data_IF_245997362509
#
_entry.id   IF_245997362509
#
_cell.length_a   1.000
_cell.length_b   1.000
_cell.length_c   1.000
_cell.angle_alpha   90.00
_cell.angle_beta   90.00
_cell.angle_gamma   90.00
#
_symmetry.space_group_name_H-M   'P 1'
#
loop_
_entity.id
_entity.type
_entity.pdbx_description
1 polymer ?
#
# COMPACT_ATOMS: atom_id res chain seq x y z
N UNK A 1 -21.42 -4.57 5.82
CA UNK A 1 -22.20 -5.56 6.82
C UNK A 1 -21.68 -5.22 8.54
N UNK A 2 -21.99 -4.51 9.66
CA UNK A 2 -21.74 -4.49 11.20
C UNK A 2 -21.36 -6.07 11.50
N UNK A 3 -20.19 -6.21 12.13
CA UNK A 3 -20.03 -7.49 13.12
C UNK A 3 -18.77 -7.18 14.42
N UNK A 4 -18.43 -7.77 15.12
CA UNK A 4 -17.88 -7.40 16.03
C UNK A 4 -16.36 -8.70 15.22
N UNK A 5 -15.18 -7.76 15.37
CA UNK A 5 -13.83 -8.55 15.21
C UNK A 5 -13.12 -8.52 16.64
N UNK A 6 -12.72 -9.78 16.78
CA UNK A 6 -12.78 -10.24 17.86
C UNK A 6 -11.00 -11.29 17.59
N UNK A 7 -10.15 -10.22 17.97
CA UNK A 7 -8.91 -10.75 17.93
C UNK A 7 -8.29 -11.68 19.14
N UNK A 8 -7.80 -12.34 18.78
CA UNK A 8 -7.66 -13.72 19.52
C UNK A 8 -6.14 -13.66 19.83
N UNK A 9 -4.94 -12.94 19.11
CA UNK A 9 -3.60 -12.70 19.16
C UNK A 9 -3.61 -12.22 20.56
N UNK A 10 -1.81 -12.35 21.59
CA UNK A 10 -1.73 -11.93 22.37
C UNK A 10 -1.76 -10.56 22.52
N UNK A 11 -1.73 -9.98 23.70
CA UNK A 11 -2.15 -8.64 23.93
C UNK A 11 -1.16 -7.52 22.98
N UNK A 12 0.79 -8.14 23.16
CA UNK A 12 1.63 -7.39 23.06
C UNK A 12 1.66 -7.67 21.39
N UNK A 13 0.85 -8.65 20.88
CA UNK A 13 0.98 -8.73 19.35
C UNK A 13 -0.80 -7.96 18.71
N UNK A 14 -1.41 -7.67 19.77
CA UNK A 14 -2.70 -6.72 19.32
C UNK A 14 -2.15 -5.40 19.39
N UNK A 15 -1.95 -4.76 20.20
CA UNK A 15 -1.37 -3.47 20.42
C UNK A 15 0.41 -2.65 19.13
N UNK A 16 0.94 -4.30 19.19
CA UNK A 16 1.58 -3.18 18.20
C UNK A 16 1.44 -3.81 16.17
N UNK A 17 0.04 -4.19 16.31
CA UNK A 17 -0.60 -4.33 14.81
C UNK A 17 -1.83 -4.83 15.00
N UNK A 18 -2.59 -3.56 14.97
CA UNK A 18 -4.21 -3.61 14.70
C UNK A 18 -5.12 -4.13 13.41
N UNK A 19 -6.00 -4.63 12.93
CA UNK A 19 -6.73 -4.61 11.89
C UNK A 19 -7.59 -2.82 12.31
N UNK A 20 -7.75 -2.36 10.81
CA UNK A 20 -8.05 -1.07 11.08
C UNK A 20 -9.17 -0.85 9.82
N UNK A 21 -9.98 -0.06 10.00
CA UNK A 21 -10.59 -0.03 8.30
C UNK A 21 -11.85 1.54 8.03
N UNK A 22 -12.38 1.97 7.77
CA UNK A 22 -13.00 2.86 7.99
C UNK A 22 -14.42 2.88 8.19
N UNK A 23 -14.57 1.10 8.69
CA UNK A 23 -15.77 1.29 8.67
C UNK A 23 -15.93 -0.16 9.86
N UNK A 24 -14.58 -0.46 10.74
CA UNK A 24 -14.47 -1.39 11.56
C UNK A 24 -14.78 -0.11 13.01
N UNK A 25 -16.42 -0.30 13.62
CA UNK A 25 -16.69 0.06 15.01
C UNK A 25 -16.16 -0.45 16.38
N UNK A 26 -16.33 -2.20 15.59
CA UNK A 26 -16.02 -2.92 16.88
C UNK A 26 -15.30 -3.94 17.13
N UNK A 27 -14.26 -4.01 17.87
CA UNK A 27 -13.22 -4.36 18.05
C UNK A 27 -12.38 -5.00 19.32
N UNK A 28 -12.36 -6.33 19.66
CA UNK A 28 -11.91 -6.58 21.30
C UNK A 28 -10.89 -7.37 21.22
N UNK A 29 -10.35 -7.72 21.91
CA UNK A 29 -8.74 -8.43 22.34
C UNK A 29 -8.83 -9.48 23.46
N UNK A 30 -9.15 -10.15 22.84
CA UNK A 30 -9.18 -11.59 23.82
C UNK A 30 -8.49 -13.11 23.75
N UNK A 31 -6.93 -12.78 23.82
CA UNK A 31 -5.96 -14.13 23.95
C UNK A 31 -6.34 -15.16 24.34
N UNK A 32 -6.11 -16.10 23.05
CA UNK A 32 -6.77 -17.44 22.59
C UNK A 32 -6.62 -18.16 23.57
N UNK A 33 -5.06 -18.37 24.47
CA UNK A 33 -4.59 -18.65 25.36
C UNK A 33 -5.41 -18.35 26.65
N UNK A 34 -6.64 -17.70 27.02
CA UNK A 34 -7.69 -17.36 27.84
C UNK A 34 -8.27 -18.61 27.30
N UNK A 35 -9.00 -18.49 26.20
CA UNK A 35 -10.00 -19.41 26.06
C UNK A 35 -9.44 -21.05 26.39
N UNK A 36 -8.34 -21.07 26.08
CA UNK A 36 -7.74 -22.53 26.64
C UNK A 36 -7.84 -22.77 28.21
N UNK A 37 -7.39 -21.77 28.90
CA UNK A 37 -7.43 -21.64 30.29
C UNK A 37 -8.49 -21.30 30.81
N UNK A 38 -9.74 -20.72 30.59
CA UNK A 38 -10.44 -20.18 31.08
C UNK A 38 -11.77 -19.66 30.07
N UNK A 39 -12.43 -21.10 29.78
CA UNK A 39 -13.23 -20.97 28.64
C UNK A 39 -14.65 -19.87 28.63
N UNK A 40 -15.24 -20.49 29.92
CA UNK A 40 -16.76 -19.88 30.12
C UNK A 40 -16.02 -17.71 30.28
N UNK A 41 -14.87 -17.59 31.22
CA UNK A 41 -14.65 -16.57 31.74
C UNK A 41 -14.49 -15.87 30.17
N UNK A 42 -13.72 -16.05 29.55
CA UNK A 42 -13.32 -15.58 28.35
C UNK A 42 -14.19 -15.32 27.35
N UNK A 43 -15.66 -16.39 27.04
CA UNK A 43 -16.67 -16.21 26.40
C UNK A 43 -17.38 -14.75 26.64
N UNK A 44 -17.80 -14.60 28.50
CA UNK A 44 -18.22 -13.40 28.69
C UNK A 44 -17.27 -12.22 28.46
N UNK A 45 -16.40 -12.44 28.31
CA UNK A 45 -15.27 -10.87 27.89
C UNK A 45 -15.87 -10.96 26.33
N UNK A 46 -16.37 -11.08 25.27
CA UNK A 46 -16.75 -11.39 24.25
C UNK A 46 -18.45 -10.76 24.14
N UNK A 47 -18.38 -9.17 23.46
CA UNK A 47 -19.68 -8.59 23.35
C UNK A 47 -21.13 -9.38 22.38
N UNK A 48 -21.87 -10.26 22.77
CA UNK A 48 -23.06 -11.02 22.25
C UNK A 48 -23.37 -9.83 20.85
N UNK A 49 -22.72 -10.47 19.89
CA UNK A 49 -22.71 -9.56 18.78
C UNK A 49 -23.46 -10.63 17.81
N UNK A 50 -23.95 -10.13 17.23
CA UNK A 50 -24.99 -11.23 15.95
C UNK A 50 -24.00 -12.16 14.79
N UNK A 51 -22.54 -11.04 14.51
CA UNK A 51 -21.79 -11.72 13.51
C UNK A 51 -20.27 -11.51 14.02
N UNK A 52 -19.68 -12.17 14.22
CA UNK A 52 -18.13 -12.16 15.23
C UNK A 52 -16.93 -12.91 14.16
N UNK A 53 -16.36 -11.95 13.92
CA UNK A 53 -15.29 -12.22 12.82
C UNK A 53 -13.79 -12.05 13.72
N UNK A 54 -13.32 -13.47 13.36
CA UNK A 54 -12.06 -13.43 14.00
C UNK A 54 -10.47 -13.82 13.81
N UNK A 55 -9.84 -12.49 13.96
CA UNK A 55 -8.63 -12.95 13.75
C UNK A 55 -7.19 -13.28 14.75
N UNK A 56 -6.45 -13.84 14.38
CA UNK A 56 -5.37 -14.06 14.48
C UNK A 56 -3.85 -14.36 13.82
N UNK A 57 -3.32 -14.89 14.40
CA UNK A 57 -1.79 -14.74 13.52
C UNK A 57 -2.00 -15.63 12.38
N UNK A 58 -2.26 -16.96 12.21
CA UNK A 58 -1.85 -17.45 10.82
C UNK A 58 -3.80 -18.28 10.49
N UNK A 59 -4.84 -18.56 11.91
CA UNK A 59 -5.86 -18.85 11.29
C UNK A 59 -6.74 -20.25 12.34
N UNK A 60 -5.29 -20.87 12.94
CA UNK A 60 -5.38 -22.32 13.72
C UNK A 60 -6.22 -21.50 15.19
N UNK A 61 -5.62 -20.59 15.88
CA UNK A 61 -6.15 -20.45 17.13
C UNK A 61 -7.74 -20.09 16.97
N UNK A 62 -7.54 -19.25 15.64
CA UNK A 62 -8.92 -18.62 15.71
C UNK A 62 -10.45 -19.81 15.03
N UNK A 63 -9.68 -20.76 14.38
CA UNK A 63 -10.56 -21.55 14.01
C UNK A 63 -11.13 -22.75 15.61
N UNK A 64 -10.13 -22.56 16.28
CA UNK A 64 -10.75 -22.87 18.14
C UNK A 64 -11.40 -22.34 18.67
N UNK A 65 -11.20 -20.97 18.58
CA UNK A 65 -11.89 -20.09 20.03
C UNK A 65 -13.11 -19.48 18.81
N UNK A 66 -13.61 -20.25 17.69
CA UNK A 66 -14.50 -20.07 16.47
C UNK A 66 -15.48 -21.09 17.13
N UNK A 67 -14.90 -22.64 17.22
CA UNK A 67 -15.65 -23.41 18.03
C UNK A 67 -16.16 -23.11 19.32
N UNK A 68 -14.94 -23.14 19.99
CA UNK A 68 -15.82 -22.68 21.13
C UNK A 68 -17.08 -21.54 21.62
N UNK A 69 -16.74 -20.39 20.55
CA UNK A 69 -18.00 -19.32 20.94
C UNK A 69 -19.24 -20.01 20.01
N UNK A 70 -18.98 -21.30 19.13
CA UNK A 70 -20.54 -21.39 18.28
C UNK A 70 -21.11 -22.41 19.55
N UNK A 71 -20.22 -23.31 20.37
CA UNK A 71 -20.63 -23.62 21.83
C UNK A 71 -21.41 -23.28 22.23
N UNK A 72 -21.39 -21.54 22.46
CA UNK A 72 -21.52 -20.69 23.50
C UNK A 72 -23.25 -19.68 22.82
N UNK A 73 -23.20 -20.03 21.93
CA UNK A 73 -24.61 -19.97 21.22
C UNK A 73 -24.24 -18.84 20.45
N UNK A 74 -22.97 -18.14 20.17
CA UNK A 74 -22.41 -17.67 18.87
C UNK A 74 -23.15 -18.15 17.75
N UNK A 75 -24.32 -17.22 16.54
CA UNK A 75 -24.38 -17.65 15.55
C UNK A 75 -23.95 -17.60 14.08
N UNK A 76 -22.82 -16.88 14.12
CA UNK A 76 -22.66 -16.20 12.61
C UNK A 76 -20.88 -15.93 13.49
N UNK A 77 -20.20 -16.81 13.29
CA UNK A 77 -18.63 -16.94 13.94
C UNK A 77 -17.71 -17.49 12.60
N UNK A 78 -16.73 -16.39 11.73
CA UNK A 78 -16.37 -16.80 11.08
C UNK A 78 -14.85 -15.90 11.39
N UNK A 79 -14.17 -16.51 10.57
CA UNK A 79 -12.71 -16.29 10.71
C UNK A 79 -11.54 -15.66 9.75
N UNK A 80 -10.59 -14.64 10.10
CA UNK A 80 -9.49 -14.38 8.89
C UNK A 80 -9.06 -15.30 8.26
N UNK A 81 -8.90 -15.53 6.64
CA UNK A 81 -8.12 -16.97 5.98
C UNK A 81 -7.01 -16.91 6.10
N UNK A 82 -5.87 -17.48 6.28
CA UNK A 82 -4.39 -17.25 6.33
C UNK A 82 -3.66 -15.94 7.70
N UNK A 83 -5.05 -15.49 8.67
CA UNK A 83 -4.93 -14.84 9.51
C UNK A 83 -4.31 -13.04 9.42
N UNK A 84 -3.84 -12.52 10.21
CA UNK A 84 -3.52 -11.12 9.98
C UNK A 84 -2.24 -10.19 9.39
N UNK A 85 -1.63 -11.45 8.77
CA UNK A 85 -0.61 -11.31 7.68
C UNK A 85 -1.33 -11.25 6.01
N UNK A 86 -2.42 -11.36 6.19
CA UNK A 86 -3.60 -11.36 4.89
C UNK A 86 -3.51 -9.98 5.04
N UNK A 87 -4.34 -9.99 6.08
CA UNK A 87 -4.67 -7.84 5.88
C UNK A 87 -3.43 -7.15 5.82
N UNK A 88 -2.42 -7.57 6.40
CA UNK A 88 -0.99 -6.25 6.32
C UNK A 88 -0.94 -6.78 4.51
N UNK A 89 -1.42 -7.33 3.86
CA UNK A 89 -0.54 -7.65 2.75
C UNK A 89 -1.87 -7.24 1.57
N UNK A 90 -3.35 -6.67 2.16
CA UNK A 90 -4.29 -6.50 1.21
C UNK A 90 -4.16 -4.95 0.39
N UNK A 91 -4.38 -5.16 -0.71
CA UNK A 91 -4.73 -4.24 -1.52
C UNK A 91 -6.05 -3.84 -2.00
N UNK A 92 -6.38 -3.16 -1.51
CA UNK A 92 -7.84 -2.07 -2.05
C UNK A 92 -7.88 -1.32 -2.94
N UNK A 93 -8.21 -1.52 -4.28
CA UNK A 93 -8.45 -0.98 -6.09
C UNK A 93 -9.27 -0.18 -5.65
N UNK A 94 -8.79 1.55 -5.78
CA UNK A 94 -9.81 2.51 -6.56
C UNK A 94 -9.47 2.87 -7.02
N UNK A 95 -10.59 2.83 -8.42
CA UNK A 95 -10.49 3.70 -9.96
C UNK A 95 -10.07 5.17 -9.77
N UNK A 96 -9.25 6.39 -9.83
CA UNK A 96 -8.85 7.53 -9.88
C UNK A 96 -9.30 7.92 -11.06
N UNK A 97 -9.23 7.41 -12.51
CA UNK A 97 -9.56 8.24 -13.63
C UNK A 97 -10.04 6.97 -14.41
N UNK A 98 -10.47 7.09 -15.58
CA UNK A 98 -10.77 6.55 -16.47
C UNK A 98 -11.33 6.94 -18.00
N UNK A 99 -10.29 7.58 -18.74
CA UNK A 99 -10.76 7.78 -20.52
C UNK A 99 -10.94 6.66 -21.10
N UNK A 100 -11.16 6.81 -22.62
CA UNK A 100 -10.65 6.46 -23.46
C UNK A 100 -9.56 5.98 -23.97
N UNK A 101 -8.61 6.14 -23.75
CA UNK A 101 -7.26 6.04 -23.60
C UNK A 101 -6.80 5.42 -22.61
N UNK A 102 -6.90 5.47 -21.15
CA UNK A 102 -5.93 4.68 -19.54
C UNK A 102 -7.33 4.70 -18.66
N UNK A 103 -7.08 4.19 -17.73
CA UNK A 103 -7.10 3.87 -16.57
C UNK A 103 -6.43 4.11 -15.15
N UNK A 104 -6.38 4.66 -14.20
CA UNK A 104 -5.47 5.36 -13.18
C UNK A 104 -6.11 4.50 -12.22
N UNK A 105 -5.32 3.70 -11.21
CA UNK A 105 -5.97 2.82 -9.91
C UNK A 105 -4.90 3.09 -8.65
N UNK A 106 -5.26 3.54 -7.66
CA UNK A 106 -5.05 3.72 -6.55
C UNK A 106 -5.15 2.16 -6.01
N UNK A 107 -3.60 1.68 -5.27
CA UNK A 107 -3.95 0.54 -4.70
C UNK A 107 -3.73 0.59 -3.42
N UNK A 108 -4.49 0.97 -2.41
CA UNK A 108 -4.82 1.30 -1.24
C UNK A 108 -4.21 0.24 -0.14
N UNK A 109 -3.19 -0.07 0.49
CA UNK A 109 -2.51 -1.16 1.15
C UNK A 109 -3.16 -0.60 2.94
N UNK A 110 -4.34 -1.04 3.56
CA UNK A 110 -4.44 -0.55 4.57
C UNK A 110 -3.79 -0.97 5.96
N UNK A 111 -2.98 -2.23 5.93
CA UNK A 111 -1.74 -2.32 6.89
C UNK A 111 -0.83 -1.43 6.86
N UNK A 112 -0.56 -0.74 6.09
CA UNK A 112 1.11 0.04 6.13
C UNK A 112 0.16 1.75 5.86
N UNK A 113 -0.77 2.17 5.85
CA UNK A 113 -1.10 3.56 5.26
C UNK A 113 -0.37 3.54 3.99
N UNK A 114 -0.18 2.73 3.06
CA UNK A 114 0.87 3.02 2.13
C UNK A 114 -0.31 2.85 0.61
N UNK A 115 0.26 3.33 -0.35
CA UNK A 115 -0.70 3.90 -1.68
C UNK A 115 0.70 2.97 -2.74
N UNK A 116 0.19 2.02 -3.56
CA UNK A 116 0.68 1.86 -4.91
C UNK A 116 -0.42 2.37 -6.38
N UNK A 117 0.19 2.25 -7.27
CA UNK A 117 -0.54 3.19 -8.34
C UNK A 117 -0.70 1.85 -9.67
N UNK A 118 -1.64 2.02 -9.86
CA UNK A 118 -1.24 1.48 -11.60
C UNK A 118 -1.97 2.05 -12.30
N UNK A 119 -1.62 2.17 -13.92
CA UNK A 119 -1.89 2.46 -14.86
C UNK A 119 -2.11 1.56 -15.89
N UNK A 120 -3.29 1.53 -16.37
CA UNK A 120 -3.52 0.41 -17.48
C UNK A 120 -4.23 1.54 -18.71
N UNK A 121 -3.62 0.96 -19.91
CA UNK A 121 -4.11 1.40 -21.39
C UNK A 121 -3.10 0.25 -22.23
N UNK A 122 -4.69 0.07 -23.33
CA UNK A 122 -4.96 -0.89 -24.15
C UNK A 122 -4.43 -2.61 -23.45
N UNK A 123 -3.43 -3.49 -23.26
CA UNK A 123 -3.19 -4.48 -23.25
C UNK A 123 -1.87 -4.72 -22.15
N UNK A 124 -1.58 -3.47 -21.44
CA UNK A 124 -0.01 -3.03 -20.77
C UNK A 124 -0.66 -2.32 -19.59
N UNK A 125 -0.05 -2.55 -18.35
CA UNK A 125 -0.13 -2.23 -17.02
C UNK A 125 0.99 -1.45 -16.44
N UNK A 126 1.06 -0.54 -16.00
CA UNK A 126 2.48 0.12 -15.74
C UNK A 126 2.26 0.10 -13.93
N UNK A 127 3.11 -0.45 -12.93
CA UNK A 127 2.93 -0.02 -11.79
C UNK A 127 3.68 0.92 -10.82
N UNK A 128 3.58 1.58 -9.85
CA UNK A 128 4.92 2.49 -9.10
C UNK A 128 4.29 1.97 -7.56
N UNK A 129 5.15 2.22 -7.62
CA UNK A 129 5.52 1.20 -6.05
C UNK A 129 5.20 0.48 -5.31
N UNK A 130 5.45 -0.70 -6.15
CA UNK A 130 4.66 -2.12 -6.21
C UNK A 130 4.79 -3.04 -4.65
N UNK A 131 3.79 -3.23 -3.90
CA UNK A 131 4.59 -3.67 -3.06
C UNK A 131 4.88 -5.11 -2.97
N UNK A 132 5.19 -6.23 -2.26
CA UNK A 132 5.57 -7.60 -2.75
C UNK A 132 4.78 -8.61 -2.48
N UNK A 133 3.38 -8.13 -2.61
CA UNK A 133 2.38 -8.70 -3.03
C UNK A 133 2.06 -8.98 -4.78
N UNK A 134 2.90 -9.31 -5.62
CA UNK A 134 3.03 -9.75 -6.78
C UNK A 134 1.91 -10.03 -7.11
N UNK A 135 1.04 -11.34 -6.90
CA UNK A 135 0.05 -12.24 -7.11
C UNK A 135 -1.45 -11.35 -7.38
N UNK A 136 -1.41 -9.85 -6.53
CA UNK A 136 -2.47 -9.08 -6.84
C UNK A 136 -2.45 -8.16 -7.94
N UNK A 137 -0.98 -7.73 -8.30
CA UNK A 137 -1.13 -6.92 -9.72
C UNK A 137 -1.18 -7.47 -10.76
N UNK A 138 -0.27 -8.76 -10.25
CA UNK A 138 -0.93 -10.12 -11.85
C UNK A 138 -1.70 -9.81 -12.03
N UNK A 139 -2.94 -10.38 -11.15
CA UNK A 139 -4.44 -10.89 -11.59
C UNK A 139 -5.32 -9.76 -12.03
N UNK A 140 -4.61 -8.21 -11.07
CA UNK A 140 -5.56 -7.45 -11.44
C UNK A 140 -5.11 -7.19 -12.85
N UNK A 141 -4.03 -7.03 -13.41
CA UNK A 141 -3.80 -6.78 -14.49
C UNK A 141 -4.96 -7.97 -15.63
N UNK A 142 -4.20 -8.88 -15.41
CA UNK A 142 -5.45 -10.13 -16.48
C UNK A 142 -7.01 -9.81 -16.42
N UNK A 143 -7.29 -9.83 -14.90
CA UNK A 143 -8.65 -9.04 -15.10
C UNK A 143 -8.90 -7.75 -15.90
N UNK A 144 -8.50 -6.93 -16.41
CA UNK A 144 -8.47 -5.88 -17.22
C UNK A 144 -7.57 -5.86 -18.44
N UNK A 145 -7.08 -7.54 -18.85
CA UNK A 145 -7.38 -8.16 -20.36
C UNK A 145 -5.41 -7.17 -20.56
N UNK A 146 -4.94 -6.90 -19.54
CA UNK A 146 -3.71 -6.20 -19.47
C UNK A 146 -2.04 -7.16 -18.51
N UNK A 147 -1.29 -6.94 -18.81
CA UNK A 147 0.52 -7.56 -18.17
C UNK A 147 0.97 -6.33 -17.88
N UNK A 148 1.44 -7.07 -16.86
CA UNK A 148 2.50 -5.48 -16.20
C UNK A 148 3.72 -5.68 -17.13
N UNK A 149 4.30 -4.28 -17.69
CA UNK A 149 4.98 -3.98 -18.60
C UNK A 149 6.43 -3.53 -17.97
N UNK A 150 5.91 -2.18 -16.63
CA UNK A 150 6.85 -1.73 -16.36
C UNK A 150 6.74 -1.27 -14.69
N UNK A 151 7.28 -1.70 -13.72
CA UNK A 151 7.55 -0.40 -12.58
C UNK A 151 8.51 0.33 -12.14
N UNK A 152 7.89 1.52 -11.45
CA UNK A 152 8.53 2.72 -11.30
C UNK A 152 8.54 2.64 -9.55
N UNK A 153 9.95 2.93 -9.43
CA UNK A 153 9.98 3.10 -7.69
C UNK A 153 10.36 4.73 -8.02
N UNK A 154 9.45 5.31 -6.82
CA UNK A 154 9.33 6.84 -6.58
C UNK A 154 10.69 7.42 -5.64
N UNK A 155 11.18 6.21 -4.75
CA UNK A 155 12.03 6.09 -3.83
C UNK A 155 12.59 5.06 -3.52
N UNK A 156 13.58 5.13 -2.45
CA UNK A 156 14.08 3.55 -2.06
C UNK A 156 13.05 3.26 -0.80
N UNK A 157 12.60 2.44 -0.89
CA UNK A 157 10.85 2.09 0.47
C UNK A 157 11.71 1.55 1.71
N UNK A 158 11.66 2.53 2.65
CA UNK A 158 12.36 2.09 4.12
C UNK A 158 11.40 1.49 5.11
N UNK A 159 10.08 1.19 4.87
CA UNK A 159 9.03 0.53 5.29
C UNK A 159 8.59 -0.39 5.06
N UNK A 160 8.37 -1.10 3.76
CA UNK A 160 8.53 -2.15 3.35
C UNK A 160 9.26 -2.62 1.91
N UNK A 161 9.19 -3.36 1.39
CA UNK A 161 10.32 -4.18 0.58
C UNK A 161 9.62 -3.86 -0.74
N UNK A 162 10.29 -3.38 -1.56
CA UNK A 162 9.44 -3.33 -3.08
C UNK A 162 8.89 -4.60 -3.84
N UNK A 163 8.49 -4.95 -4.38
CA UNK A 163 7.52 -5.76 -5.67
C UNK A 163 8.21 -5.92 -6.66
N UNK A 164 9.31 -5.16 -7.22
CA UNK A 164 9.52 -4.82 -8.58
C UNK A 164 10.68 -5.62 -9.04
N UNK A 165 11.11 -6.28 -8.06
CA UNK A 165 12.34 -7.10 -8.66
C UNK A 165 11.77 -8.38 -8.81
N UNK A 166 10.46 -8.88 -8.42
CA UNK A 166 9.47 -10.12 -7.93
C UNK A 166 8.72 -9.97 -9.96
N UNK A 167 8.53 -9.00 -9.40
CA UNK A 167 7.71 -8.63 -10.90
C UNK A 167 8.62 -9.15 -11.87
N UNK A 168 9.77 -8.12 -12.02
CA UNK A 168 10.63 -8.23 -13.22
C UNK A 168 11.26 -9.63 -13.60
N UNK A 169 11.33 -10.69 -12.85
CA UNK A 169 11.85 -12.06 -12.52
C UNK A 169 10.33 -12.83 -13.00
N UNK A 170 9.45 -12.53 -13.23
CA UNK A 170 8.36 -13.31 -13.54
C UNK A 170 7.72 -12.64 -14.49
N UNK A 171 7.91 -11.73 -14.85
CA UNK A 171 6.63 -10.96 -16.55
C UNK A 171 7.46 -10.62 -17.15
N UNK A 172 8.79 -10.22 -16.99
CA UNK A 172 9.70 -9.65 -17.55
C UNK A 172 9.64 -7.84 -17.70
N UNK A 173 9.01 -7.51 -16.93
CA UNK A 173 9.08 -6.14 -16.73
C UNK A 173 10.25 -4.77 -16.52
N UNK A 174 10.27 -4.43 -17.32
CA UNK A 174 11.36 -3.15 -16.77
C UNK A 174 10.98 -2.76 -15.32
N UNK A 175 12.02 -2.38 -14.67
CA UNK A 175 12.23 -1.77 -13.22
C UNK A 175 12.88 -0.60 -13.25
N UNK A 176 12.00 0.79 -13.26
CA UNK A 176 12.72 2.17 -13.30
C UNK A 176 12.83 2.89 -11.98
N UNK A 177 13.94 3.10 -11.62
CA UNK A 177 13.97 4.11 -10.37
C UNK A 177 15.32 4.72 -10.78
N UNK A 178 15.86 6.14 -9.53
CA UNK A 178 16.17 7.33 -9.47
C UNK A 178 18.01 6.31 -9.36
N UNK A 179 19.08 6.72 -9.99
CA UNK A 179 20.06 6.34 -9.47
C UNK A 179 21.15 6.60 -7.94
N UNK A 180 20.50 7.66 -7.40
CA UNK A 180 21.00 8.04 -6.32
C UNK A 180 20.12 7.30 -5.05
N UNK A 181 18.87 6.47 -5.35
CA UNK A 181 18.53 5.87 -4.35
C UNK A 181 18.90 4.36 -5.05
N UNK A 182 18.96 3.69 -6.06
CA UNK A 182 19.48 2.54 -6.59
C UNK A 182 20.73 2.24 -6.68
N UNK A 183 21.95 2.92 -6.76
CA UNK A 183 23.22 2.65 -7.06
C UNK A 183 23.41 1.68 -6.57
N UNK A 184 23.29 0.72 -5.31
CA UNK A 184 23.28 -0.28 -4.85
C UNK A 184 22.53 -1.53 -4.88
N UNK A 185 21.90 -1.56 -6.10
CA UNK A 185 20.69 -2.38 -6.29
C UNK A 185 21.33 -3.54 -6.75
N UNK A 186 21.53 -4.73 -5.92
CA UNK A 186 21.89 -6.30 -6.55
C UNK A 186 21.11 -6.28 -7.72
N UNK A 187 20.20 -5.75 -8.42
CA UNK A 187 19.80 -5.99 -9.69
C UNK A 187 19.61 -5.22 -10.91
N UNK A 188 18.80 -5.41 -11.80
CA UNK A 188 19.40 -4.69 -12.91
C UNK A 188 17.63 -3.76 -13.01
N UNK A 189 18.41 -2.51 -13.30
CA UNK A 189 17.16 -1.16 -13.49
C UNK A 189 17.55 -0.24 -14.69
N UNK A 190 16.19 0.47 -15.12
CA UNK A 190 16.79 1.41 -16.24
C UNK A 190 16.70 2.78 -15.24
N UNK A 191 17.73 3.79 -15.70
CA UNK A 191 17.66 4.99 -14.73
C UNK A 191 16.72 6.01 -14.99
N UNK A 192 15.79 6.49 -14.13
CA UNK A 192 15.11 7.74 -14.26
C UNK A 192 15.98 9.25 -14.52
N UNK A 193 15.46 9.71 -15.63
CA UNK A 193 16.20 10.97 -15.99
C UNK A 193 15.22 12.17 -15.98
N UNK A 194 15.11 13.16 -15.14
CA UNK A 194 14.54 13.79 -14.65
C UNK A 194 13.98 15.07 -16.28
N UNK A 195 12.76 14.94 -16.34
CA UNK A 195 12.22 15.99 -17.28
C UNK A 195 11.68 14.98 -18.49
N UNK A 196 12.51 13.57 -18.79
CA UNK A 196 12.05 12.57 -18.91
C UNK A 196 10.72 12.19 -19.29
N UNK A 197 10.09 11.85 -20.43
CA UNK A 197 9.00 10.98 -21.05
C UNK A 197 9.10 9.68 -21.32
N UNK A 198 8.35 8.80 -20.62
CA UNK A 198 8.08 7.23 -20.54
C UNK A 198 6.63 6.89 -21.12
N UNK A 199 6.58 6.57 -21.94
CA UNK A 199 5.52 5.73 -22.91
C UNK A 199 5.25 4.29 -22.50
N UNK A 200 4.20 3.53 -22.45
CA UNK A 200 3.35 2.67 -22.51
C UNK A 200 3.98 2.30 -24.68
N UNK A 201 3.65 0.98 -24.64
CA UNK A 201 3.17 0.39 -26.10
C UNK A 201 2.84 1.24 -26.74
N UNK A 202 1.43 1.98 -26.62
CA UNK A 202 0.32 2.52 -27.41
C UNK A 202 0.62 4.22 -27.52
N UNK A 203 1.80 4.95 -26.59
CA UNK A 203 2.39 6.35 -26.63
C UNK A 203 1.84 7.44 -25.61
N UNK A 204 0.51 6.57 -25.08
CA UNK A 204 -0.69 7.53 -24.28
C UNK A 204 -0.80 6.95 -23.05
N UNK A 205 -0.68 7.25 -21.91
CA UNK A 205 -0.69 8.60 -21.37
C UNK A 205 0.79 8.66 -20.87
N UNK A 206 1.32 9.36 -21.52
CA UNK A 206 2.84 9.66 -20.96
C UNK A 206 2.37 10.11 -19.63
N UNK A 207 4.04 9.65 -19.07
CA UNK A 207 4.71 9.56 -17.80
C UNK A 207 5.86 10.34 -17.96
N UNK A 208 5.93 11.55 -17.20
CA UNK A 208 6.98 12.09 -17.17
C UNK A 208 7.52 11.99 -15.64
N UNK A 209 8.34 11.41 -16.06
CA UNK A 209 9.66 11.93 -14.51
C UNK A 209 10.21 13.02 -14.09
N UNK A 210 10.11 13.37 -12.83
CA UNK A 210 10.19 14.63 -11.87
C UNK A 210 11.25 14.50 -11.13
N UNK A 211 12.48 14.62 -11.05
CA UNK A 211 13.40 14.54 -9.65
C UNK A 211 13.21 15.48 -8.93
N UNK A 212 12.55 14.74 -7.51
CA UNK A 212 12.42 15.73 -6.91
C UNK A 212 12.65 15.32 -5.05
N UNK A 213 14.49 15.60 -5.10
CA UNK A 213 14.84 15.04 -4.16
C UNK A 213 14.57 15.50 -2.51
N UNK A 214 14.24 15.03 -1.33
CA UNK A 214 13.88 15.37 -0.18
C UNK A 214 14.07 14.35 0.52
N UNK A 215 12.75 13.47 0.83
CA UNK A 215 12.27 12.35 1.37
C UNK A 215 13.48 11.34 1.45
N UNK A 216 14.08 11.16 -0.11
CA UNK A 216 15.36 10.74 -0.03
C UNK A 216 16.43 11.39 -1.58
N UNK A 217 17.53 11.35 -1.32
CA UNK A 217 18.37 12.11 -2.66
C UNK A 217 17.92 11.41 -4.01
N UNK A 218 17.01 9.81 -4.36
CA UNK A 218 16.23 9.57 -5.87
C UNK A 218 15.28 9.80 -5.53
N UNK A 219 14.12 10.69 -4.42
CA UNK A 219 12.53 11.03 -4.77
C UNK A 219 12.22 11.19 -5.84
N UNK A 220 11.57 11.00 -6.48
CA UNK A 220 11.14 11.09 -8.21
C UNK A 220 9.64 11.18 -8.22
N UNK A 221 8.72 12.15 -8.53
CA UNK A 221 7.34 11.83 -9.27
C UNK A 221 6.95 11.48 -10.02
N UNK A 222 5.95 11.31 -10.73
CA UNK A 222 5.64 10.89 -11.94
C UNK A 222 4.43 11.67 -12.37
N UNK A 223 4.10 12.50 -13.20
CA UNK A 223 3.10 13.55 -13.54
C UNK A 223 2.34 12.39 -15.11
N UNK A 224 1.26 12.20 -15.04
CA UNK A 224 0.36 11.64 -16.03
C UNK A 224 -0.08 12.36 -16.93
N UNK A 225 -0.62 12.22 -17.68
CA UNK A 225 -0.92 13.54 -18.70
C UNK A 225 -1.22 14.48 -18.04
N UNK A 226 -0.60 15.20 -17.97
CA UNK A 226 -0.20 16.68 -17.03
C UNK A 226 -1.82 16.72 -16.28
N UNK A 227 -1.95 15.92 -15.73
CA UNK A 227 -3.30 15.61 -14.47
C UNK A 227 -3.35 15.33 -13.01
N UNK A 228 -2.11 14.08 -13.51
CA UNK A 228 -1.96 13.25 -12.07
C UNK A 228 -0.65 13.18 -11.53
N UNK A 229 -0.09 13.72 -10.44
CA UNK A 229 0.88 13.37 -9.93
C UNK A 229 1.31 12.83 -8.64
N UNK A 230 1.92 11.61 -9.48
CA UNK A 230 2.18 10.81 -8.15
C UNK A 230 3.70 10.87 -7.23
N UNK A 231 3.61 11.57 -6.22
CA UNK A 231 4.54 11.71 -5.64
C UNK A 231 5.08 11.34 -4.92
N UNK A 232 4.65 10.13 -4.76
CA UNK A 232 5.46 9.22 -3.39
C UNK A 232 5.38 9.69 -1.99
N UNK A 233 6.60 9.64 -1.77
CA UNK A 233 6.63 10.82 -0.05
C UNK A 233 7.03 11.82 -0.37
N UNK A 234 7.29 12.62 -1.83
CA UNK A 234 8.02 13.72 -1.64
C UNK A 234 6.60 14.77 -1.02
N UNK A 235 5.61 15.14 -1.46
CA UNK A 235 4.22 15.51 -0.86
C UNK A 235 3.20 14.76 -0.30
N UNK A 236 2.38 14.72 0.56
CA UNK A 236 1.62 13.89 1.07
C UNK A 236 0.01 15.29 0.84
N UNK A 237 -0.83 14.61 1.22
CA UNK A 237 -2.02 15.85 0.96
C UNK A 237 -2.55 16.82 1.88
N UNK A 238 -1.66 16.14 2.95
CA UNK A 238 -1.83 17.46 4.53
C UNK A 238 -0.17 17.99 4.98
N UNK A 239 0.36 17.06 4.07
CA UNK A 239 2.00 17.22 4.98
C UNK A 239 2.93 16.82 4.16
N UNK A 240 4.16 16.58 4.32
CA UNK A 240 5.47 16.28 3.16
C UNK A 240 6.75 14.90 3.97
N UNK A 241 7.14 14.54 3.07
CA UNK A 241 7.79 13.95 3.39
C UNK A 241 9.07 14.30 4.73
N UNK A 242 9.14 13.12 5.69
CA UNK A 242 10.21 12.99 6.49
C UNK A 242 11.97 13.47 6.01
N UNK A 243 12.32 14.04 5.96
CA UNK A 243 14.14 14.07 5.70
C UNK A 243 14.87 12.87 6.17
N UNK A 244 14.99 12.27 7.22
CA UNK A 244 15.97 12.53 8.37
C UNK A 244 16.20 11.33 8.61
N UNK A 245 15.45 9.72 7.56
CA UNK A 245 16.05 8.52 7.70
C UNK A 245 17.43 7.99 7.33
N UNK A 246 17.73 8.29 5.67
CA UNK A 246 19.30 8.10 6.13
C UNK A 246 20.22 9.49 6.87
N UNK A 247 20.13 9.42 8.21
CA UNK A 247 20.75 10.33 9.37
C UNK A 247 21.29 11.53 8.37
N UNK A 248 20.75 12.11 7.70
CA UNK A 248 21.56 13.51 6.64
C UNK A 248 20.33 14.33 6.55
N UNK A 249 19.50 14.42 7.97
CA UNK A 249 18.36 15.24 8.45
C UNK A 249 18.58 16.77 8.13
N UNK A 250 19.62 17.25 8.05
CA UNK A 250 19.92 19.11 7.64
C UNK A 250 20.00 18.92 6.20
N UNK A 251 20.97 18.41 5.69
CA UNK A 251 21.29 18.58 4.45
C UNK A 251 20.00 18.40 3.62
N UNK A 252 19.25 16.66 3.69
CA UNK A 252 17.68 16.58 2.95
C UNK A 252 16.94 17.85 3.06
N UNK A 253 16.56 18.01 4.45
CA UNK A 253 15.84 18.95 4.33
C UNK A 253 15.58 20.13 3.66
N UNK A 254 17.15 21.02 3.13
CA UNK A 254 17.38 21.86 2.25
C UNK A 254 16.94 21.01 0.73
N UNK A 255 17.29 19.94 0.84
CA UNK A 255 16.82 19.57 -0.63
C UNK A 255 15.69 19.15 -0.67
N UNK A 256 14.21 19.04 0.26
CA UNK A 256 13.23 19.69 0.52
C UNK A 256 12.47 20.61 0.22
N UNK A 257 12.98 21.22 0.72
CA UNK A 257 12.63 22.81 0.96
C UNK A 257 12.96 23.49 -0.62
N UNK A 258 14.06 23.26 -1.45
CA UNK A 258 14.42 23.01 -2.66
C UNK A 258 13.16 22.98 -3.50
N UNK A 259 13.32 21.64 -3.47
CA UNK A 259 12.01 20.86 -4.23
C UNK A 259 10.58 21.37 -4.26
N UNK A 260 10.56 22.13 -3.07
CA UNK A 260 8.88 21.90 -2.12
C UNK A 260 8.60 23.65 -3.12
N UNK A 261 9.66 24.84 -2.84
CA UNK A 261 10.10 26.14 -3.84
C UNK A 261 10.27 26.14 -5.25
N UNK A 262 10.90 25.34 -5.74
CA UNK A 262 11.12 25.72 -7.23
C UNK A 262 10.10 24.60 -8.42
N UNK A 263 9.97 23.36 -7.48
CA UNK A 263 9.31 22.29 -8.57
C UNK A 263 8.04 21.91 -8.31
N UNK A 264 7.64 21.58 -7.23
CA UNK A 264 6.05 21.96 -6.83
C UNK A 264 5.50 23.05 -6.77
N UNK A 265 5.74 24.49 -6.37
CA UNK A 265 5.30 25.61 -6.65
C UNK A 265 4.95 25.93 -7.87
N UNK A 266 5.63 25.32 -9.32
CA UNK A 266 5.87 25.42 -10.91
C UNK A 266 4.79 24.71 -10.94
N UNK A 267 4.10 23.80 -10.36
CA UNK A 267 3.34 22.86 -11.00
C UNK A 267 2.01 23.58 -11.21
N UNK A 268 0.93 23.13 -12.12
CA UNK A 268 -0.32 23.65 -12.37
C UNK A 268 -1.11 23.25 -11.01
N UNK A 269 -1.93 24.08 -10.38
CA UNK A 269 -3.04 24.02 -9.54
C UNK A 269 -3.81 23.19 -9.45
N UNK A 270 -4.39 22.55 -10.32
CA UNK A 270 -5.02 21.72 -11.34
C UNK A 270 -5.13 19.85 -10.91
N UNK A 271 -3.53 19.98 -10.39
CA UNK A 271 -2.99 18.59 -10.91
C UNK A 271 -3.77 17.80 -9.29
N UNK A 272 -4.08 16.62 -9.52
CA UNK A 272 -4.41 15.94 -8.79
C UNK A 272 -3.35 15.18 -8.16
N UNK A 273 -3.05 15.13 -6.61
CA UNK A 273 -1.98 14.54 -6.15
C UNK A 273 -2.31 13.19 -5.60
N UNK A 274 -1.04 11.73 -5.79
CA UNK A 274 -1.41 10.50 -5.56
C UNK A 274 0.09 10.51 -4.73
N UNK A 275 0.00 10.22 -3.40
CA UNK A 275 1.00 10.23 -2.45
C UNK A 275 1.15 8.43 -2.13
N UNK A 276 2.40 8.64 -1.76
CA UNK A 276 2.77 7.22 -1.47
C UNK A 276 2.43 6.29 -0.38
N UNK A 277 1.87 7.53 0.69
CA UNK A 277 1.53 7.38 2.02
C UNK A 277 0.22 8.40 2.35
N UNK A 278 -1.21 7.60 3.39
CA UNK A 278 -1.76 8.37 4.30
C UNK A 278 -2.11 8.16 5.44
N UNK A 279 -2.53 9.61 6.12
CA UNK A 279 -2.78 9.44 7.46
C UNK A 279 -4.05 9.38 7.63
N UNK A 280 -4.89 9.79 6.89
CA UNK A 280 -6.26 8.94 7.48
C UNK A 280 -7.18 8.61 6.53
N UNK A 281 -8.09 7.96 6.80
CA UNK A 281 -9.17 7.29 5.75
C UNK A 281 -9.78 7.68 4.65
N UNK A 282 -9.83 9.26 4.83
CA UNK A 282 -10.48 9.85 3.96
C UNK A 282 -9.83 10.46 2.90
N UNK A 283 -8.33 10.13 3.31
CA UNK A 283 -7.42 10.15 2.06
C UNK A 283 -6.79 9.29 1.29
N UNK A 284 -7.25 7.92 1.94
CA UNK A 284 -7.60 6.49 0.76
C UNK A 284 -8.16 6.39 -0.03
#
# INVERSE_FOLDING_TARGET
EEFLLLDVRLDEQFDRFKVEGPYLSDMVNVPYVEFVEHEEGSVAKVPQAQKVRIVCAREGSAKYVGEVLMNHGFKDVRYLEGGIKTWGNLLAPKLVASDNSYQLFQFIRPGKASCSHGLISGDEMVVFDPSRNINFYRRFAEEHGARVVKTFETHLQADYISGSQQIAIVSGADIFGHENDFKAAAFQYQKIVDGKVYSISKGNPEIKALHMPGHTPGSTSYLIDDKYLITGDTVFILSIGRPDLGGKAKEWSKLLYHTLKTKIADLSNDLVILPGHYMDWREA
#
